data_IF_472362591803
#
_entry.id   IF_472362591803
#
_cell.length_a   1.000
_cell.length_b   1.000
_cell.length_c   1.000
_cell.angle_alpha   90.00
_cell.angle_beta   90.00
_cell.angle_gamma   90.00
#
_symmetry.space_group_name_H-M   'P 1'
#
loop_
_entity.id
_entity.type
_entity.pdbx_description
1 polymer ?
#
# COMPACT_ATOMS: atom_id res chain seq x y z
N UNK A 1 -52.25 33.81 7.61
CA UNK A 1 -51.26 32.93 6.31
C UNK A 1 -49.83 33.58 7.15
N UNK A 2 -48.93 32.45 7.60
CA UNK A 2 -47.60 32.18 7.22
C UNK A 2 -46.99 30.49 8.23
N UNK A 3 -46.57 30.00 7.53
CA UNK A 3 -45.90 28.77 7.91
C UNK A 3 -44.60 29.27 7.55
N UNK A 4 -43.88 29.30 8.44
CA UNK A 4 -42.38 28.25 8.23
C UNK A 4 -41.47 27.37 9.61
N UNK A 5 -41.86 26.12 9.35
CA UNK A 5 -40.65 25.42 8.99
C UNK A 5 -40.05 24.68 9.69
N UNK A 6 -39.85 23.24 9.75
CA UNK A 6 -39.13 22.69 11.23
C UNK A 6 -37.69 22.57 11.07
N UNK A 7 -36.41 22.77 11.67
CA UNK A 7 -35.20 22.91 11.65
C UNK A 7 -35.29 20.66 11.47
N UNK A 8 -34.47 21.26 10.05
CA UNK A 8 -33.88 20.09 8.99
C UNK A 8 -32.57 19.68 9.66
N UNK A 9 -31.70 19.26 10.95
CA UNK A 9 -30.69 19.00 11.24
C UNK A 9 -29.90 18.36 10.56
N UNK A 10 -28.76 18.80 9.35
CA UNK A 10 -28.09 18.29 8.64
C UNK A 10 -26.37 18.00 9.55
N UNK A 11 -26.97 16.32 9.65
CA UNK A 11 -25.92 15.53 10.60
C UNK A 11 -24.73 15.47 9.25
N UNK A 12 -23.95 16.00 8.87
CA UNK A 12 -22.90 16.08 8.39
C UNK A 12 -21.58 14.87 9.04
N UNK A 13 -22.06 13.56 8.12
CA UNK A 13 -21.20 12.33 8.40
C UNK A 13 -19.72 12.62 7.79
N UNK A 14 -18.69 13.27 8.69
CA UNK A 14 -17.61 13.37 8.31
C UNK A 14 -17.04 11.99 8.22
N UNK A 15 -16.92 11.24 7.21
CA UNK A 15 -16.11 9.93 7.38
C UNK A 15 -14.68 10.18 6.74
N UNK A 16 -14.07 10.55 8.62
CA UNK A 16 -12.23 10.17 8.89
C UNK A 16 -11.74 9.18 7.47
N UNK A 17 -11.48 9.51 6.16
CA UNK A 17 -10.70 8.99 5.62
C UNK A 17 -9.33 8.90 5.94
N UNK A 18 -8.82 8.15 7.15
CA UNK A 18 -7.87 8.01 7.58
C UNK A 18 -6.54 8.22 6.48
N UNK A 19 -5.86 9.43 5.95
CA UNK A 19 -4.93 9.46 5.16
C UNK A 19 -3.20 8.84 5.85
N UNK A 20 -2.74 8.05 5.46
CA UNK A 20 -1.79 7.55 6.25
C UNK A 20 -0.51 8.52 5.95
N UNK A 21 -0.51 8.87 7.23
CA UNK A 21 1.16 10.08 7.23
C UNK A 21 2.44 9.40 6.63
N UNK A 22 2.35 9.87 5.60
CA UNK A 22 3.96 9.82 5.04
C UNK A 22 4.10 8.45 4.60
N UNK A 23 3.16 8.02 3.40
CA UNK A 23 3.62 6.68 2.58
C UNK A 23 5.11 6.88 1.66
N UNK A 24 6.10 6.25 2.26
CA UNK A 24 7.27 6.54 1.28
C UNK A 24 6.78 6.00 -0.29
N UNK A 25 7.27 6.99 -1.17
CA UNK A 25 7.36 7.02 -2.52
C UNK A 25 8.37 5.79 -3.08
N UNK A 26 8.06 5.29 -4.40
CA UNK A 26 9.46 4.47 -4.72
C UNK A 26 10.39 5.13 -5.50
N UNK A 27 10.48 6.28 -5.50
CA UNK A 27 11.49 7.06 -5.71
C UNK A 27 12.56 7.07 -4.42
N UNK A 28 11.58 7.76 -3.69
CA UNK A 28 12.65 7.96 -1.84
C UNK A 28 12.93 6.50 -1.98
N UNK A 29 12.28 5.28 -1.89
CA UNK A 29 12.91 3.67 -1.39
C UNK A 29 13.59 3.15 -2.43
N UNK A 30 13.98 3.92 -4.08
CA UNK A 30 14.89 3.58 -4.14
C UNK A 30 16.07 4.33 -4.06
N UNK A 31 15.82 5.80 -3.87
CA UNK A 31 17.08 6.40 -3.13
C UNK A 31 17.74 5.97 -2.11
N UNK A 32 17.27 5.27 -0.87
CA UNK A 32 17.42 4.83 0.31
C UNK A 32 18.11 3.61 -0.46
N UNK A 33 17.81 2.74 -0.76
CA UNK A 33 18.25 1.59 -1.45
C UNK A 33 19.46 1.53 -1.99
N UNK A 34 19.68 2.46 -3.37
CA UNK A 34 20.84 2.58 -3.52
C UNK A 34 22.21 2.99 -2.82
N UNK A 35 21.74 3.55 -1.41
CA UNK A 35 23.37 4.09 -0.65
C UNK A 35 23.20 2.95 0.25
N UNK A 36 22.01 1.91 -0.22
CA UNK A 36 23.08 0.97 1.22
C UNK A 36 23.82 0.09 0.56
N UNK A 37 24.76 -0.25 1.49
CA UNK A 37 25.81 -1.59 1.10
C UNK A 37 24.77 -2.91 0.67
N UNK A 38 25.41 -2.98 -0.18
CA UNK A 38 24.69 -4.37 -1.24
C UNK A 38 25.39 -5.52 -0.26
N UNK A 39 25.59 -5.97 1.03
CA UNK A 39 25.61 -6.93 1.66
C UNK A 39 24.43 -7.31 2.82
N UNK A 40 24.92 -8.41 3.41
CA UNK A 40 23.76 -8.78 4.65
C UNK A 40 23.48 -8.05 5.52
N UNK A 41 24.48 -6.83 5.48
CA UNK A 41 24.42 -5.83 7.00
C UNK A 41 23.43 -4.84 6.39
N UNK A 42 23.15 -4.27 5.30
CA UNK A 42 22.76 -3.43 4.88
C UNK A 42 20.85 -3.61 6.14
N UNK A 43 20.12 -4.67 5.75
CA UNK A 43 19.31 -4.63 6.94
C UNK A 43 18.96 -4.31 8.51
N UNK A 44 20.60 -4.10 8.82
CA UNK A 44 20.78 -3.75 10.28
C UNK A 44 21.16 -2.32 10.10
N UNK A 45 20.76 -1.19 9.77
CA UNK A 45 21.26 -0.34 9.60
C UNK A 45 19.80 0.68 9.49
N UNK A 46 19.96 2.32 10.31
CA UNK A 46 18.64 2.01 10.38
C UNK A 46 17.45 2.15 8.80
N UNK A 47 18.48 3.24 7.70
CA UNK A 47 17.89 2.96 6.71
C UNK A 47 17.39 1.66 6.12
N UNK A 48 17.96 0.52 6.14
CA UNK A 48 17.72 -0.51 5.88
C UNK A 48 16.83 -1.07 6.69
N UNK A 49 16.60 -1.05 8.05
CA UNK A 49 15.54 -1.26 8.94
C UNK A 49 14.06 -0.50 8.65
N UNK A 50 14.06 0.78 7.76
CA UNK A 50 13.30 1.31 7.40
C UNK A 50 12.58 1.23 6.51
N UNK A 51 13.49 0.74 5.36
CA UNK A 51 13.01 0.30 3.77
C UNK A 51 11.41 -1.27 4.58
N UNK A 52 12.61 -2.41 5.23
CA UNK A 52 11.90 -3.42 5.60
C UNK A 52 10.66 -3.23 6.24
N UNK A 53 10.62 -1.94 6.91
CA UNK A 53 9.39 -1.66 7.79
C UNK A 53 8.51 -1.16 7.13
N UNK A 54 8.59 -0.38 5.94
CA UNK A 54 7.73 0.71 5.07
C UNK A 54 7.51 -0.86 4.09
N UNK A 55 7.36 -1.86 3.42
CA UNK A 55 7.55 -2.83 2.97
C UNK A 55 6.53 -3.71 3.73
N UNK A 56 6.74 -4.18 4.78
CA UNK A 56 5.95 -4.54 6.01
C UNK A 56 4.60 -3.95 5.97
N UNK A 57 4.68 -2.94 6.52
CA UNK A 57 3.54 -2.15 6.26
C UNK A 57 2.45 -2.12 5.45
N UNK A 58 3.70 -2.31 3.90
CA UNK A 58 2.34 -2.11 2.99
C UNK A 58 2.05 -3.75 2.57
N UNK A 59 2.29 -4.78 2.76
CA UNK A 59 2.47 -5.76 3.01
C UNK A 59 1.05 -6.11 3.67
N UNK A 60 0.83 -5.65 4.86
CA UNK A 60 -0.25 -5.65 5.91
C UNK A 60 -1.13 -5.17 5.36
N UNK A 61 -0.96 -3.47 4.54
CA UNK A 61 -1.91 -2.59 4.38
C UNK A 61 -2.87 -3.37 3.40
N UNK A 62 -2.10 -4.20 2.46
CA UNK A 62 -2.59 -4.76 1.15
C UNK A 62 -3.59 -6.14 1.81
N UNK A 63 -2.70 -7.04 2.60
CA UNK A 63 -4.05 -8.11 3.07
C UNK A 63 -4.90 -7.83 3.87
N UNK A 64 -4.82 -6.30 4.26
CA UNK A 64 -6.12 -6.02 5.13
C UNK A 64 -7.14 -5.49 4.40
N UNK A 65 -6.84 -4.86 3.52
CA UNK A 65 -7.90 -4.30 1.92
C UNK A 65 -8.43 -5.39 1.33
N UNK A 66 -7.82 -6.72 1.19
CA UNK A 66 -8.65 -7.96 0.67
C UNK A 66 -9.33 -8.58 1.91
N UNK A 67 -8.50 -8.80 3.22
CA UNK A 67 -9.74 -8.91 3.82
C UNK A 67 -10.81 -8.34 4.37
N UNK A 68 -10.69 -7.09 4.04
CA UNK A 68 -12.12 -6.25 4.41
C UNK A 68 -13.14 -5.95 2.98
N UNK A 69 -12.71 -6.32 1.84
CA UNK A 69 -13.44 -6.78 0.95
C UNK A 69 -14.25 -8.06 1.24
N UNK A 70 -13.42 -9.20 1.30
CA UNK A 70 -14.39 -10.05 1.83
C UNK A 70 -15.39 -9.97 2.94
N UNK A 71 -14.81 -9.32 4.08
CA UNK A 71 -15.80 -9.25 5.27
C UNK A 71 -16.96 -8.57 4.94
N UNK A 72 -16.74 -7.41 3.76
CA UNK A 72 -17.77 -6.41 3.24
C UNK A 72 -18.83 -7.05 1.97
N UNK A 73 -18.87 -9.24 1.93
CA UNK A 73 -19.05 -9.97 0.88
C UNK A 73 -19.27 -9.34 -0.71
N UNK A 74 -17.96 -8.49 -0.57
CA UNK A 74 -17.45 -8.12 -2.11
C UNK A 74 -16.09 -8.92 -2.63
N UNK A 75 -16.27 -8.92 -4.11
CA UNK A 75 -15.01 -9.62 -4.29
C UNK A 75 -13.94 -8.97 -4.04
N UNK A 76 -12.60 -9.44 -3.58
CA UNK A 76 -11.20 -8.38 -3.74
C UNK A 76 -11.31 -8.02 -4.91
N UNK A 77 -10.29 -7.16 -5.01
CA UNK A 77 -9.58 -6.68 -6.19
C UNK A 77 -7.97 -7.72 -6.58
N UNK A 78 -7.51 -8.53 -5.30
CA UNK A 78 -6.22 -9.66 -5.69
C UNK A 78 -6.70 -10.60 -4.35
N UNK A 79 -6.44 -11.52 -4.71
CA UNK A 79 -6.69 -13.34 -4.20
C UNK A 79 -4.97 -13.58 -3.60
N UNK A 80 -4.59 -12.70 -2.89
CA UNK A 80 -3.57 -13.44 -1.77
C UNK A 80 -3.42 -14.21 -1.11
N UNK A 81 -2.31 -15.57 -1.51
CA UNK A 81 -2.70 -16.67 -0.65
C UNK A 81 -2.30 -16.44 0.80
N UNK A 82 -2.77 -17.58 1.24
CA UNK A 82 -2.25 -17.15 2.96
C UNK A 82 -0.74 -17.86 3.05
N UNK A 83 -0.14 -18.36 2.11
CA UNK A 83 1.14 -18.79 2.01
C UNK A 83 2.38 -17.48 2.18
N UNK A 84 1.61 -16.40 1.05
CA UNK A 84 2.58 -15.66 1.20
C UNK A 84 2.27 -14.16 0.07
N UNK A 85 2.80 -13.51 -0.06
CA UNK A 85 2.46 -12.64 -1.31
C UNK A 85 3.86 -12.83 -2.47
N UNK A 86 4.74 -13.65 -1.81
CA UNK A 86 5.66 -14.02 -2.58
C UNK A 86 6.38 -12.71 -3.01
N UNK A 87 6.45 -11.52 -2.29
CA UNK A 87 7.76 -10.78 -2.16
C UNK A 87 8.87 -11.18 -1.81
N UNK A 88 9.82 -11.36 -2.54
CA UNK A 88 11.51 -11.03 -2.02
C UNK A 88 12.10 -9.83 -1.89
N UNK A 89 13.45 -9.76 -1.27
CA UNK A 89 13.97 -8.12 -1.29
C UNK A 89 14.17 -7.69 -2.77
N UNK A 90 15.02 -8.40 -3.19
CA UNK A 90 15.45 -9.14 -4.87
C UNK A 90 14.44 -8.48 -6.20
N UNK A 91 13.87 -9.39 -5.77
CA UNK A 91 12.38 -9.21 -6.66
C UNK A 91 11.32 -8.24 -6.35
N UNK A 92 11.12 -7.34 -5.37
CA UNK A 92 11.10 -6.17 -5.04
C UNK A 92 11.82 -4.61 -5.74
N UNK A 93 12.85 -5.00 -5.16
CA UNK A 93 13.77 -4.02 -5.98
C UNK A 93 13.74 -4.17 -7.48
N UNK A 94 13.80 -5.34 -8.15
CA UNK A 94 13.56 -5.48 -9.87
C UNK A 94 12.07 -4.67 -9.96
N UNK A 95 10.91 -4.64 -9.09
CA UNK A 95 10.06 -4.54 -9.73
C UNK A 95 9.81 -2.64 -9.84
N UNK A 96 10.66 -2.52 -8.76
CA UNK A 96 10.43 -0.87 -8.60
C UNK A 96 11.35 -0.54 -9.60
N UNK A 97 12.61 -1.11 -9.68
CA UNK A 97 13.32 -0.32 -10.28
C UNK A 97 12.33 -0.43 -12.42
N UNK A 98 12.20 -1.62 -12.60
CA UNK A 98 11.38 -1.60 -13.82
C UNK A 98 10.26 -0.76 -14.10
N UNK A 99 10.05 0.36 -13.19
CA UNK A 99 8.79 1.20 -13.42
C UNK A 99 9.44 2.54 -14.15
N UNK A 100 9.04 3.14 -14.65
CA UNK A 100 8.79 4.51 -15.42
C UNK A 100 9.00 5.76 -14.21
N UNK A 101 10.13 6.62 -14.67
CA UNK A 101 10.40 7.63 -13.82
C UNK A 101 9.10 8.08 -13.32
N UNK A 102 8.35 9.17 -14.24
CA UNK A 102 7.03 9.45 -13.99
C UNK A 102 6.20 8.75 -12.97
N UNK A 103 6.37 7.03 -12.83
CA UNK A 103 5.08 6.63 -12.46
C UNK A 103 6.05 6.46 -10.94
N UNK A 104 7.30 6.41 -10.40
CA UNK A 104 7.76 6.51 -8.70
C UNK A 104 7.61 6.91 -8.17
N UNK A 105 6.60 8.33 -8.48
CA UNK A 105 6.23 9.18 -7.17
C UNK A 105 4.97 8.67 -6.29
N UNK A 106 4.67 7.59 -7.15
CA UNK A 106 3.56 6.71 -6.09
C UNK A 106 4.30 6.14 -4.91
N UNK A 107 2.93 6.13 -4.00
CA UNK A 107 3.56 5.49 -2.62
C UNK A 107 3.64 3.39 -2.48
N UNK A 108 4.60 3.23 -2.00
CA UNK A 108 4.89 1.69 -2.15
C UNK A 108 3.92 0.61 -1.66
N UNK A 109 2.62 1.22 -1.25
CA UNK A 109 1.90 0.70 -0.58
C UNK A 109 0.97 -0.05 -1.83
N UNK A 110 0.96 1.54 -3.07
CA UNK A 110 0.58 1.48 -4.25
C UNK A 110 1.34 0.57 -5.35
N UNK A 111 2.20 0.79 -5.40
CA UNK A 111 3.25 -0.16 -6.03
C UNK A 111 2.82 -1.89 -5.83
N UNK A 112 2.82 -2.13 -4.40
CA UNK A 112 2.82 -3.63 -3.61
C UNK A 112 1.43 -4.02 -4.60
N UNK A 113 0.38 -3.02 -4.17
CA UNK A 113 -0.97 -3.33 -4.40
C UNK A 113 -1.38 -3.66 -6.03
N UNK A 114 -0.51 -2.75 -6.88
CA UNK A 114 -0.84 -2.99 -8.58
C UNK A 114 0.03 -4.54 -8.85
N UNK A 115 1.02 -4.63 -8.14
CA UNK A 115 1.54 -6.05 -8.24
C UNK A 115 0.94 -6.81 -7.81
N UNK A 116 0.10 -6.94 -6.81
CA UNK A 116 -0.57 -8.38 -6.11
C UNK A 116 -2.09 -8.55 -7.10
N UNK A 117 -2.68 -7.23 -8.24
CA UNK A 117 -3.14 -7.25 -8.95
C UNK A 117 -2.43 -8.08 -10.31
N UNK A 118 -1.49 -7.60 -10.74
CA UNK A 118 -0.69 -8.86 -11.24
C UNK A 118 -0.54 -10.21 -11.53
N UNK A 119 -0.45 -10.48 -10.29
CA UNK A 119 0.70 -11.29 -9.44
C UNK A 119 -0.55 -12.83 -9.17
N UNK A 120 -1.58 -12.15 -8.72
CA UNK A 120 -2.90 -12.63 -7.96
C UNK A 120 -3.98 -12.36 -8.11
N UNK A 121 -3.99 -12.46 -9.21
CA UNK A 121 -5.98 -11.97 -9.84
C UNK A 121 -6.87 -13.38 -9.01
N UNK A 122 -8.09 -12.58 -8.73
CA UNK A 122 -9.20 -13.42 -8.52
C UNK A 122 -9.63 -14.29 -9.39
N UNK A 123 -10.02 -15.34 -8.94
CA UNK A 123 -10.76 -16.39 -10.32
C UNK A 123 -12.35 -15.67 -10.54
N UNK A 124 -12.44 -15.69 -11.60
CA UNK A 124 -13.81 -15.28 -12.34
C UNK A 124 -15.10 -15.79 -11.80
#
# INVERSE_FOLDING_TARGET
>A
MLRPLPALGLALMLSLVATPVGAMSVREFLAIADRLPQNATAALRPEGRRLINEVSTSVHAVRNEQAAAVRAGRRPAYCIPSAGSGITPEGLLARFRALPHGRRDMPVVQAIREWMIERWPCPA
#
